data_IF_473432290928
#
_entry.id   IF_473432290928
#
_cell.length_a   1.000
_cell.length_b   1.000
_cell.length_c   1.000
_cell.angle_alpha   90.00
_cell.angle_beta   90.00
_cell.angle_gamma   90.00
#
_symmetry.space_group_name_H-M   'P 1'
#
loop_
_entity.id
_entity.type
_entity.pdbx_description
1 polymer ?
#
# COMPACT_ATOMS: atom_id res chain seq x y z
N UNK A 1 -44.88 -23.74 -19.58
CA UNK A 1 -43.52 -22.82 -19.10
C UNK A 1 -42.40 -23.57 -19.82
N UNK A 2 -41.75 -21.66 -20.57
CA UNK A 2 -40.55 -22.25 -21.48
C UNK A 2 -39.46 -21.41 -20.80
N UNK A 3 -38.67 -22.39 -20.21
CA UNK A 3 -37.20 -22.05 -19.93
C UNK A 3 -36.31 -22.32 -21.05
N UNK A 4 -36.20 -20.51 -21.31
CA UNK A 4 -35.27 -20.06 -22.46
C UNK A 4 -34.17 -19.48 -22.33
N UNK A 5 -33.65 -19.44 -21.47
CA UNK A 5 -31.83 -19.17 -21.49
C UNK A 5 -31.24 -20.17 -20.74
N UNK A 6 -29.76 -20.27 -21.53
CA UNK A 6 -28.79 -20.95 -20.97
C UNK A 6 -28.22 -20.60 -19.18
N UNK A 7 -28.45 -21.64 -19.05
CA UNK A 7 -27.93 -21.04 -17.49
C UNK A 7 -26.32 -21.14 -17.76
N UNK A 8 -25.71 -19.69 -17.52
CA UNK A 8 -24.12 -19.31 -17.54
C UNK A 8 -23.57 -19.81 -16.19
N UNK A 9 -22.55 -20.44 -16.61
CA UNK A 9 -21.45 -21.27 -15.29
C UNK A 9 -20.93 -19.73 -14.61
N UNK A 10 -20.95 -19.55 -13.41
CA UNK A 10 -19.87 -18.64 -12.62
C UNK A 10 -18.77 -18.88 -13.45
N UNK A 11 -18.53 -18.18 -14.11
CA UNK A 11 -17.07 -17.52 -14.69
C UNK A 11 -17.17 -17.37 -16.34
N UNK A 12 -17.83 -17.79 -17.17
CA UNK A 12 -18.84 -17.51 -18.20
C UNK A 12 -19.24 -15.74 -18.19
N UNK A 13 -18.31 -14.95 -18.24
CA UNK A 13 -19.08 -13.55 -18.10
C UNK A 13 -18.74 -12.81 -19.27
N UNK A 14 -18.37 -13.69 -20.67
CA UNK A 14 -18.00 -12.97 -21.72
C UNK A 14 -19.34 -13.95 -22.87
N UNK A 15 -20.09 -13.91 -23.98
CA UNK A 15 -20.28 -14.41 -24.60
C UNK A 15 -19.64 -14.71 -25.52
N UNK A 16 -19.69 -16.05 -26.01
CA UNK A 16 -18.28 -16.69 -26.90
C UNK A 16 -19.22 -16.52 -27.90
N UNK A 17 -19.23 -15.24 -28.46
CA UNK A 17 -19.62 -15.54 -29.95
C UNK A 17 -18.80 -14.85 -31.25
N UNK A 18 -17.89 -15.94 -32.23
CA UNK A 18 -17.29 -16.11 -32.93
C UNK A 18 -16.97 -14.99 -33.93
N UNK A 19 -16.51 -14.09 -33.61
CA UNK A 19 -15.80 -12.96 -34.08
C UNK A 19 -17.32 -11.74 -34.51
N UNK A 20 -18.19 -11.42 -33.51
CA UNK A 20 -18.91 -10.35 -33.82
C UNK A 20 -18.55 -9.12 -33.67
N UNK A 21 -18.81 -8.12 -35.06
CA UNK A 21 -18.08 -6.85 -34.86
C UNK A 21 -18.55 -6.01 -33.26
N UNK A 22 -19.45 -6.73 -32.98
CA UNK A 22 -20.10 -5.96 -31.84
C UNK A 22 -19.19 -6.42 -30.71
N UNK A 23 -18.62 -7.02 -30.43
CA UNK A 23 -17.53 -7.49 -29.37
C UNK A 23 -16.50 -6.48 -29.01
N UNK A 24 -15.90 -5.91 -30.34
CA UNK A 24 -14.85 -4.84 -30.59
C UNK A 24 -15.36 -3.51 -29.80
N UNK A 25 -16.74 -3.10 -30.53
CA UNK A 25 -17.55 -2.04 -29.99
C UNK A 25 -17.66 -2.40 -28.41
N UNK A 26 -18.00 -3.62 -27.63
CA UNK A 26 -18.53 -3.75 -26.38
C UNK A 26 -17.02 -3.57 -25.79
N UNK A 27 -15.82 -3.83 -26.41
CA UNK A 27 -14.75 -3.85 -25.06
C UNK A 27 -14.70 -2.71 -24.79
N UNK A 28 -14.47 -1.82 -26.56
CA UNK A 28 -13.99 -0.52 -26.47
C UNK A 28 -15.03 0.31 -25.47
N UNK A 29 -15.98 0.30 -25.20
CA UNK A 29 -17.55 0.75 -24.51
C UNK A 29 -16.73 0.44 -22.80
N UNK A 30 -16.53 -0.57 -22.66
CA UNK A 30 -16.13 -1.40 -21.31
C UNK A 30 -14.53 -0.29 -20.93
N UNK A 31 -13.79 -0.20 -21.93
CA UNK A 31 -12.44 0.23 -21.27
C UNK A 31 -12.90 1.67 -21.05
N UNK A 32 -13.39 2.39 -21.85
CA UNK A 32 -13.95 3.79 -22.09
C UNK A 32 -14.59 3.86 -20.39
N UNK A 33 -15.77 3.19 -20.27
CA UNK A 33 -16.52 3.22 -18.92
C UNK A 33 -15.41 2.87 -17.72
N UNK A 34 -14.28 2.05 -17.65
CA UNK A 34 -13.50 1.74 -16.51
C UNK A 34 -12.46 2.57 -16.35
N UNK A 35 -12.17 3.22 -17.56
CA UNK A 35 -11.32 3.95 -17.47
C UNK A 35 -11.65 5.85 -17.09
N UNK A 36 -12.86 5.81 -17.29
CA UNK A 36 -13.44 7.01 -16.41
C UNK A 36 -14.12 6.73 -15.28
N UNK A 37 -13.88 5.71 -14.20
CA UNK A 37 -13.14 5.60 -12.90
C UNK A 37 -12.36 5.37 -12.60
N UNK A 38 -11.77 7.07 -12.49
CA UNK A 38 -10.86 7.56 -11.59
C UNK A 38 -10.91 7.47 -10.43
N UNK A 39 -10.11 7.12 -9.49
CA UNK A 39 -9.75 6.99 -8.38
C UNK A 39 -10.18 9.00 -8.14
N UNK A 40 -11.47 9.68 -7.43
CA UNK A 40 -11.97 10.43 -6.55
C UNK A 40 -10.58 11.20 -5.76
N UNK A 41 -9.45 11.81 -5.72
CA UNK A 41 -8.64 11.79 -4.78
C UNK A 41 -9.25 12.42 -3.73
N UNK A 42 -8.80 11.24 -2.99
CA UNK A 42 -9.24 11.36 -1.54
C UNK A 42 -9.22 12.63 -1.02
N UNK A 43 -9.52 13.34 -0.36
CA UNK A 43 -9.36 14.56 0.60
C UNK A 43 -9.17 13.78 1.75
N UNK A 44 -7.49 13.82 1.67
CA UNK A 44 -6.66 13.36 3.08
C UNK A 44 -7.34 14.09 4.37
N UNK A 45 -8.69 13.50 5.15
CA UNK A 45 -9.33 14.17 6.19
C UNK A 45 -8.26 14.02 7.12
N UNK A 46 -7.13 14.90 7.30
CA UNK A 46 -5.94 15.27 8.53
C UNK A 46 -4.58 15.84 7.70
N UNK A 47 -4.09 16.10 8.61
CA UNK A 47 -2.71 17.14 8.31
C UNK A 47 -1.67 15.94 8.46
N UNK A 48 -1.01 15.50 7.52
CA UNK A 48 0.17 14.80 7.50
C UNK A 48 1.27 15.35 8.52
N UNK A 49 0.54 15.67 9.80
CA UNK A 49 1.94 15.27 10.97
C UNK A 49 2.11 14.62 11.92
N UNK A 50 3.49 14.21 11.26
CA UNK A 50 4.29 13.34 11.81
C UNK A 50 4.25 13.80 13.54
N UNK A 51 3.82 13.32 14.26
CA UNK A 51 3.95 13.40 15.77
C UNK A 51 5.02 12.68 16.23
N UNK A 52 6.09 12.96 16.65
CA UNK A 52 7.20 12.52 17.43
C UNK A 52 6.49 12.57 18.86
N UNK A 53 6.71 11.69 19.84
CA UNK A 53 6.69 11.85 21.34
C UNK A 53 8.36 12.26 22.25
N UNK A 54 7.80 13.69 22.35
CA UNK A 54 9.01 14.24 23.04
C UNK A 54 10.01 13.72 24.13
N UNK A 55 9.19 12.34 24.43
CA UNK A 55 10.45 11.34 25.12
C UNK A 55 11.64 10.90 24.54
N UNK A 56 10.66 10.59 23.08
CA UNK A 56 12.13 10.80 22.16
C UNK A 56 13.23 11.56 22.10
N UNK A 57 13.30 12.60 22.39
CA UNK A 57 14.18 13.83 22.72
C UNK A 57 15.15 12.96 23.44
N UNK A 58 14.74 12.91 24.51
CA UNK A 58 15.50 12.44 25.71
C UNK A 58 16.05 10.98 26.12
N UNK A 59 15.44 10.12 25.20
CA UNK A 59 15.55 9.10 25.34
C UNK A 59 17.20 8.51 24.57
N UNK A 60 17.65 7.58 25.48
CA UNK A 60 19.52 7.41 24.69
C UNK A 60 19.35 5.88 24.13
N UNK A 61 18.38 5.11 24.07
CA UNK A 61 18.10 3.97 22.87
C UNK A 61 17.10 3.94 22.43
N UNK A 62 17.10 3.60 21.36
CA UNK A 62 15.70 3.04 20.41
C UNK A 62 15.72 1.93 19.69
N UNK A 63 14.22 1.41 19.29
CA UNK A 63 14.56 0.04 18.04
C UNK A 63 13.94 1.07 17.15
N UNK A 64 14.31 0.03 15.96
CA UNK A 64 14.20 0.33 14.53
C UNK A 64 13.36 -0.30 13.92
N UNK A 65 12.18 0.31 13.35
CA UNK A 65 11.46 -0.65 12.34
C UNK A 65 11.92 -1.02 11.04
N UNK A 66 12.60 -2.44 11.07
CA UNK A 66 12.31 -3.39 10.08
C UNK A 66 11.34 -3.10 8.76
N UNK A 67 11.23 -2.33 7.64
CA UNK A 67 10.14 -1.87 6.79
C UNK A 67 10.42 -3.27 5.56
N UNK A 68 10.88 -4.04 5.63
CA UNK A 68 11.37 -5.34 4.10
C UNK A 68 10.34 -6.21 4.92
N UNK A 69 9.87 -6.99 3.34
CA UNK A 69 9.33 -7.71 4.18
C UNK A 69 9.98 -8.94 4.78
N UNK A 70 9.27 -9.44 5.65
CA UNK A 70 9.66 -10.66 6.66
C UNK A 70 9.09 -12.14 6.86
N UNK A 71 9.64 -12.75 7.39
CA UNK A 71 9.08 -14.01 7.29
C UNK A 71 8.06 -13.82 8.59
N UNK A 72 7.04 -14.94 8.46
CA UNK A 72 6.50 -15.01 9.70
C UNK A 72 6.77 -15.13 11.00
N UNK A 73 6.76 -14.57 12.09
CA UNK A 73 6.70 -14.43 13.29
C UNK A 73 8.35 -14.20 13.38
N UNK A 74 8.72 -12.90 12.94
CA UNK A 74 10.02 -11.99 13.34
C UNK A 74 9.46 -10.88 13.75
N UNK A 75 10.27 -10.43 14.52
CA UNK A 75 10.35 -8.64 15.15
C UNK A 75 10.67 -8.35 14.01
N UNK A 76 9.37 -6.85 13.92
CA UNK A 76 9.40 -5.80 13.25
C UNK A 76 10.05 -4.95 13.47
N UNK A 77 10.85 -4.99 14.83
CA UNK A 77 12.04 -3.97 15.30
C UNK A 77 13.62 -4.81 15.60
N UNK A 78 14.47 -4.04 15.27
CA UNK A 78 15.51 -4.22 15.77
C UNK A 78 16.58 -3.56 16.63
N UNK A 79 17.32 -4.35 17.37
CA UNK A 79 18.68 -3.20 17.94
C UNK A 79 18.21 -2.33 18.91
N UNK A 80 18.88 -2.45 20.23
CA UNK A 80 18.98 -1.15 21.24
C UNK A 80 20.05 -0.19 20.40
N UNK A 81 19.77 0.43 19.59
CA UNK A 81 20.78 1.77 18.99
C UNK A 81 20.75 3.15 19.80
N UNK A 82 21.95 3.24 20.22
CA UNK A 82 22.21 4.60 20.67
C UNK A 82 21.72 5.99 20.07
N UNK A 83 21.27 6.70 20.23
CA UNK A 83 20.65 7.86 19.67
C UNK A 83 22.10 8.86 20.21
N UNK A 84 22.53 9.39 19.14
CA UNK A 84 24.33 10.21 19.09
C UNK A 84 23.33 11.45 19.17
N UNK A 85 22.43 12.20 18.06
CA UNK A 85 21.84 13.08 17.81
C UNK A 85 20.77 13.64 18.05
N UNK A 86 19.14 13.70 18.69
CA UNK A 86 18.19 13.76 18.34
C UNK A 86 17.65 15.21 18.04
N UNK A 87 16.68 14.54 16.57
CA UNK A 87 16.58 16.35 15.58
C UNK A 87 14.94 16.10 16.00
N UNK A 88 13.88 16.73 15.19
CA UNK A 88 12.41 17.38 15.41
C UNK A 88 12.04 16.13 14.48
N UNK A 89 12.43 15.41 13.55
CA UNK A 89 11.87 14.34 13.01
C UNK A 89 12.54 13.42 12.40
N UNK A 90 14.27 13.18 12.76
CA UNK A 90 15.15 12.73 12.26
C UNK A 90 16.14 12.56 13.57
N UNK A 91 16.72 10.84 13.55
CA UNK A 91 17.23 10.74 14.79
C UNK A 91 18.65 10.44 14.26
N UNK A 92 19.87 10.38 14.50
CA UNK A 92 21.03 9.93 14.56
C UNK A 92 21.39 8.66 15.26
N UNK A 93 21.67 7.39 14.97
CA UNK A 93 21.86 6.46 15.45
C UNK A 93 23.31 6.16 15.52
N UNK A 94 23.78 5.33 15.95
CA UNK A 94 24.56 4.58 15.95
C UNK A 94 24.80 2.99 15.71
N UNK A 95 24.74 2.52 14.84
CA UNK A 95 24.83 0.95 14.12
C UNK A 95 25.73 0.41 14.00
N UNK A 96 26.70 -0.08 14.56
CA UNK A 96 27.40 -1.41 14.60
C UNK A 96 28.85 -0.61 13.81
N UNK A 97 28.82 0.46 15.08
CA UNK A 97 29.66 1.78 15.11
C UNK A 97 29.72 2.84 13.69
N UNK A 98 28.38 2.25 13.23
CA UNK A 98 28.57 3.58 11.87
C UNK A 98 27.44 4.51 12.03
N UNK A 99 27.52 5.27 12.15
CA UNK A 99 26.30 6.47 12.05
C UNK A 99 25.23 6.59 11.34
N UNK A 100 24.30 6.37 11.46
CA UNK A 100 23.05 6.26 10.36
C UNK A 100 21.80 7.12 10.61
N UNK A 101 21.67 7.93 9.91
CA UNK A 101 20.18 8.71 9.60
C UNK A 101 18.46 8.05 9.48
N UNK A 102 17.81 8.24 10.60
CA UNK A 102 16.23 7.81 10.60
C UNK A 102 15.33 8.84 10.62
N UNK A 103 14.52 8.82 9.57
CA UNK A 103 13.77 9.35 9.30
C UNK A 103 12.15 9.32 9.55
#
# INVERSE_FOLDING_TARGET
>A
MVYGTPLTVPGEFLPNTKSDPDVKRYLAELRDNIGQLRPVLMSIHGTLRSSVPNDLHTANFVFVRRDTRQRPLQSPYNGLYQIIHPGDKTFQLLIDGRQDSLH
#
